data_IF_395352460540
#
_entry.id   IF_395352460540
#
_cell.length_a   1.000
_cell.length_b   1.000
_cell.length_c   1.000
_cell.angle_alpha   90.00
_cell.angle_beta   90.00
_cell.angle_gamma   90.00
#
_symmetry.space_group_name_H-M   'P 1'
#
loop_
_entity.id
_entity.type
_entity.pdbx_description
1 polymer ?
#
# COMPACT_ATOMS: atom_id res chain seq x y z
N UNK A 1 -6.15 -9.07 7.09
CA UNK A 1 -6.61 -9.30 5.84
C UNK A 1 -7.23 -8.81 5.03
N UNK A 2 -7.50 -7.97 5.59
CA UNK A 2 -8.79 -7.07 4.56
C UNK A 2 -8.45 -5.54 4.19
N UNK A 3 -7.46 -4.72 4.72
CA UNK A 3 -7.07 -3.57 4.13
C UNK A 3 -6.52 -3.38 2.93
N UNK A 4 -5.49 -4.41 2.02
CA UNK A 4 -5.05 -4.37 1.12
C UNK A 4 -6.30 -4.98 -0.10
N UNK A 5 -6.87 -5.67 0.16
CA UNK A 5 -8.19 -6.53 -0.21
C UNK A 5 -9.59 -5.50 -0.80
N UNK A 6 -9.65 -5.39 0.65
CA UNK A 6 -10.87 -3.95 0.59
C UNK A 6 -10.40 -2.54 -0.35
N UNK A 7 -9.02 -1.98 -0.20
CA UNK A 7 -9.26 -1.35 -0.90
C UNK A 7 -9.37 -1.34 -2.71
N UNK A 8 -8.38 -2.66 -3.10
CA UNK A 8 -8.42 -3.30 -4.60
C UNK A 8 -9.97 -3.37 -4.58
N UNK A 9 -11.31 -4.09 -3.90
CA UNK A 9 -12.02 -4.55 -3.52
C UNK A 9 -12.99 -3.41 -4.30
N UNK A 10 -12.96 -2.39 -3.06
CA UNK A 10 -13.57 -0.87 -2.94
C UNK A 10 -13.73 -0.76 -4.72
N UNK A 11 -12.31 -0.29 -5.34
CA UNK A 11 -12.06 0.39 -6.47
C UNK A 11 -12.68 -0.66 -7.45
N UNK A 12 -12.15 -2.35 -7.57
CA UNK A 12 -12.73 -3.24 -8.10
C UNK A 12 -14.28 -3.17 -8.20
N UNK A 13 -15.12 -2.70 -7.00
CA UNK A 13 -16.53 -3.54 -7.24
C UNK A 13 -17.44 -2.29 -7.56
N UNK A 14 -17.12 -0.55 -7.84
CA UNK A 14 -17.63 0.30 -8.20
C UNK A 14 -17.66 -0.13 -10.10
N UNK A 15 -16.74 -0.79 -10.50
CA UNK A 15 -16.85 -0.55 -11.74
C UNK A 15 -17.24 -1.87 -12.47
N UNK A 16 -17.98 -2.31 -12.25
CA UNK A 16 -18.94 -3.28 -12.74
C UNK A 16 -20.44 -2.31 -13.61
N UNK A 17 -20.26 -3.06 -15.12
CA UNK A 17 -21.84 -2.37 -15.51
C UNK A 17 -22.72 -3.21 -15.06
N UNK A 18 -24.04 -2.96 -14.83
CA UNK A 18 -25.17 -3.92 -14.73
C UNK A 18 -25.25 -4.76 -16.31
N UNK A 19 -25.06 -6.15 -15.46
CA UNK A 19 -26.37 -7.19 -16.74
C UNK A 19 -26.31 -8.83 -16.01
N UNK A 20 -27.84 -8.76 -16.20
CA UNK A 20 -28.31 -10.13 -15.88
C UNK A 20 -28.07 -11.66 -15.42
N UNK A 21 -29.18 -11.92 -14.22
CA UNK A 21 -29.48 -13.08 -13.80
C UNK A 21 -29.31 -13.91 -15.27
N UNK A 22 -28.84 -15.03 -14.87
CA UNK A 22 -28.66 -16.46 -15.52
C UNK A 22 -28.14 -17.66 -14.02
N UNK A 23 -29.27 -18.34 -13.61
CA UNK A 23 -28.88 -19.82 -12.79
C UNK A 23 -28.73 -20.39 -13.02
N UNK A 24 -27.85 -21.43 -12.81
CA UNK A 24 -27.78 -22.90 -12.36
C UNK A 24 -26.99 -23.37 -11.62
N UNK A 25 -27.20 -24.65 -10.56
CA UNK A 25 -26.77 -25.12 -9.83
C UNK A 25 -25.31 -26.37 -10.13
N UNK A 26 -24.74 -26.84 -8.28
CA UNK A 26 -24.92 -27.39 -7.82
C UNK A 26 -23.91 -28.79 -8.40
N UNK A 27 -22.94 -28.75 -7.44
CA UNK A 27 -23.13 -30.21 -6.36
C UNK A 27 -21.87 -30.24 -6.03
N UNK A 28 -21.99 -30.84 -5.05
CA UNK A 28 -20.96 -31.23 -3.62
C UNK A 28 -19.98 -32.72 -3.35
N UNK A 29 -19.36 -33.03 -3.11
CA UNK A 29 -18.79 -34.26 -2.52
C UNK A 29 -17.62 -33.79 -1.45
N UNK A 30 -17.80 -34.10 0.16
CA UNK A 30 -16.66 -34.06 0.91
C UNK A 30 -15.85 -34.90 1.07
N UNK A 31 -14.74 -35.30 2.27
CA UNK A 31 -14.25 -36.25 3.21
C UNK A 31 -12.98 -35.11 3.55
N UNK A 32 -12.95 -34.98 4.81
CA UNK A 32 -12.80 -35.31 6.28
C UNK A 32 -11.68 -36.72 6.38
N UNK A 33 -11.08 -36.34 8.04
CA UNK A 33 -10.20 -36.94 8.25
C UNK A 33 -8.79 -36.72 8.34
N UNK A 34 -7.69 -36.43 9.19
CA UNK A 34 -7.51 -36.66 10.59
C UNK A 34 -5.96 -36.45 11.31
N UNK A 35 -5.10 -36.34 12.14
CA UNK A 35 -4.12 -36.25 12.41
C UNK A 35 -3.92 -37.49 13.46
N UNK A 36 -2.47 -37.52 14.42
CA UNK A 36 -1.33 -36.47 14.55
C UNK A 36 -0.27 -37.27 14.96
N UNK A 37 0.90 -36.72 15.71
CA UNK A 37 1.99 -36.89 15.75
C UNK A 37 2.74 -36.02 16.56
N UNK A 38 3.08 -36.03 17.75
CA UNK A 38 3.55 -35.55 18.64
C UNK A 38 5.45 -35.17 19.33
N UNK A 39 6.68 -34.06 19.44
CA UNK A 39 7.10 -34.37 20.36
C UNK A 39 8.13 -32.90 20.27
N UNK A 40 8.67 -32.06 20.58
CA UNK A 40 9.09 -31.81 22.38
C UNK A 40 10.32 -31.48 22.10
N UNK A 41 11.02 -30.15 22.52
CA UNK A 41 12.22 -30.47 23.47
C UNK A 41 12.27 -28.64 23.69
N UNK A 42 11.92 -27.99 24.73
CA UNK A 42 12.74 -28.04 25.91
C UNK A 42 14.01 -27.57 26.59
N UNK A 43 13.98 -26.25 27.05
CA UNK A 43 14.83 -25.58 27.96
C UNK A 43 15.19 -24.00 26.75
N UNK A 44 15.00 -23.29 27.46
CA UNK A 44 15.29 -22.45 29.20
C UNK A 44 15.91 -21.66 29.54
N UNK A 45 16.28 -20.39 29.96
CA UNK A 45 17.41 -19.57 30.22
C UNK A 45 16.69 -18.39 30.52
N UNK A 46 16.45 -18.10 32.04
CA UNK A 46 16.50 -16.61 32.31
C UNK A 46 17.09 -15.83 32.62
N UNK A 47 17.50 -14.51 32.41
CA UNK A 47 16.94 -13.69 33.85
C UNK A 47 17.77 -12.17 33.55
N UNK A 48 16.73 -11.42 33.85
CA UNK A 48 16.81 -9.56 34.08
C UNK A 48 18.43 -8.82 33.99
N UNK A 49 18.35 -8.14 34.15
CA UNK A 49 17.14 -6.49 34.39
C UNK A 49 17.66 -5.27 34.03
N UNK A 50 16.38 -4.02 33.51
CA UNK A 50 15.73 -3.13 34.35
C UNK A 50 16.97 -1.94 33.90
N UNK A 51 16.63 -1.03 33.26
CA UNK A 51 16.44 0.63 33.68
C UNK A 51 15.93 1.42 32.70
N UNK A 52 14.14 1.28 32.50
CA UNK A 52 14.02 2.78 33.45
C UNK A 52 13.67 3.66 32.43
N UNK A 53 12.67 4.18 31.77
CA UNK A 53 12.45 5.44 31.27
C UNK A 53 10.92 5.05 30.73
N UNK A 54 10.33 5.69 32.16
CA UNK A 54 8.99 5.70 31.75
C UNK A 54 7.84 6.63 31.38
N UNK A 55 7.78 6.93 29.68
CA UNK A 55 7.48 7.83 29.62
C UNK A 55 5.85 7.53 29.23
N UNK A 56 4.61 8.11 30.27
CA UNK A 56 3.30 8.25 30.03
C UNK A 56 2.91 7.50 29.04
N UNK A 57 2.55 6.71 28.28
CA UNK A 57 1.68 6.71 26.84
C UNK A 57 0.69 7.09 27.26
N UNK A 58 0.66 8.41 26.46
CA UNK A 58 -0.40 9.08 25.70
C UNK A 58 -0.90 8.06 24.95
N UNK A 59 -2.30 7.87 24.71
CA UNK A 59 -2.74 7.30 23.56
C UNK A 59 -2.17 7.98 21.87
N UNK A 60 -0.93 6.68 21.85
CA UNK A 60 -0.28 7.67 20.69
C UNK A 60 -1.44 7.66 19.29
N UNK A 61 -1.61 9.10 19.18
CA UNK A 61 -2.51 9.69 17.63
C UNK A 61 -2.09 8.66 16.60
N UNK A 62 -3.12 8.07 16.21
CA UNK A 62 -2.44 7.38 14.68
C UNK A 62 -2.91 8.26 13.81
N UNK A 63 -1.64 8.53 13.44
CA UNK A 63 -1.36 9.61 11.92
C UNK A 63 -0.52 8.92 11.18
N UNK A 64 0.12 10.21 9.92
CA UNK A 64 0.68 9.41 8.56
C UNK A 64 2.26 8.86 8.97
N UNK A 65 2.86 8.98 10.24
CA UNK A 65 3.99 9.08 10.59
C UNK A 65 4.43 7.64 10.79
N UNK A 66 3.38 6.65 11.18
CA UNK A 66 3.50 5.11 11.20
C UNK A 66 3.69 4.83 9.94
N UNK A 67 3.08 5.10 8.82
CA UNK A 67 3.25 5.12 7.33
C UNK A 67 4.13 4.40 7.00
N UNK A 68 5.16 3.47 6.44
CA UNK A 68 6.00 3.37 5.49
C UNK A 68 6.55 3.90 4.17
N UNK A 69 6.15 5.22 3.98
CA UNK A 69 6.05 5.74 2.32
C UNK A 69 7.39 5.77 1.86
N UNK A 70 7.82 5.34 0.61
CA UNK A 70 9.37 5.37 -0.17
C UNK A 70 9.07 6.07 -1.05
N UNK A 71 10.15 6.50 -2.06
CA UNK A 71 10.28 6.54 -3.43
C UNK A 71 10.96 4.68 -4.12
N UNK A 72 9.90 4.56 -4.99
CA UNK A 72 10.33 3.44 -5.67
C UNK A 72 10.39 3.72 -7.47
N UNK A 73 11.29 2.63 -8.08
CA UNK A 73 11.33 2.37 -9.40
C UNK A 73 10.71 1.30 -9.70
N UNK A 74 9.44 1.29 -10.52
CA UNK A 74 9.03 0.14 -11.43
C UNK A 74 10.14 -0.18 -12.54
N UNK A 75 10.92 -1.75 -12.34
CA UNK A 75 11.95 -1.98 -13.27
C UNK A 75 11.35 -3.25 -14.11
N UNK A 76 9.97 -3.40 -13.98
CA UNK A 76 9.61 -4.25 -14.70
C UNK A 76 8.07 -4.28 -14.66
N UNK A 77 7.06 -4.31 -15.73
CA UNK A 77 5.66 -4.31 -15.46
C UNK A 77 5.36 -5.33 -16.40
N UNK A 78 4.28 -6.47 -16.27
CA UNK A 78 4.02 -7.74 -16.88
C UNK A 78 2.40 -7.93 -16.20
N UNK A 79 1.12 -7.89 -17.45
CA UNK A 79 -0.13 -8.77 -16.36
C UNK A 79 -0.10 -9.73 -15.94
N UNK A 80 -1.05 -9.60 -15.04
CA UNK A 80 -1.09 -10.66 -14.32
C UNK A 80 -1.68 -12.24 -15.09
N UNK A 81 -1.21 -13.08 -14.78
CA UNK A 81 -1.23 -14.64 -15.02
C UNK A 81 -3.19 -14.60 -15.58
N UNK A 82 -3.42 -14.63 -14.10
CA UNK A 82 -4.72 -15.07 -13.57
C UNK A 82 -5.55 -14.04 -13.24
N UNK A 83 -5.39 -13.12 -13.68
CA UNK A 83 -6.07 -11.57 -13.57
C UNK A 83 -6.31 -10.22 -14.50
N UNK A 84 -7.17 -9.76 -15.30
CA UNK A 84 -7.45 -8.81 -16.31
C UNK A 84 -6.97 -7.80 -15.57
N UNK A 85 -7.25 -7.21 -14.87
CA UNK A 85 -7.58 -6.07 -13.76
C UNK A 85 -6.00 -5.73 -13.60
N UNK A 86 -5.44 -6.60 -13.39
CA UNK A 86 -4.19 -6.55 -12.04
C UNK A 86 -2.80 -6.76 -13.07
N UNK A 87 -1.76 -5.87 -13.00
CA UNK A 87 -0.38 -6.03 -13.24
C UNK A 87 0.61 -6.74 -12.44
N UNK A 88 1.73 -6.74 -12.51
CA UNK A 88 2.61 -7.85 -11.75
C UNK A 88 4.04 -6.66 -11.78
N UNK A 89 4.38 -5.85 -11.00
CA UNK A 89 5.67 -5.08 -11.08
C UNK A 89 6.63 -5.30 -10.10
N UNK A 90 8.00 -5.48 -10.75
CA UNK A 90 9.37 -5.38 -9.93
C UNK A 90 9.57 -3.88 -9.79
N UNK A 91 9.76 -3.94 -8.60
CA UNK A 91 9.49 -2.39 -7.81
C UNK A 91 11.63 -2.64 -7.08
N UNK A 92 12.18 -1.76 -7.62
CA UNK A 92 13.77 -1.06 -6.73
C UNK A 92 12.96 0.02 -6.05
N UNK A 93 13.14 -0.54 -4.55
CA UNK A 93 13.10 0.58 -3.54
C UNK A 93 14.49 1.11 -2.86
N UNK A 94 15.04 0.87 -3.64
CA UNK A 94 16.86 0.73 -2.53
C UNK A 94 17.32 0.03 -1.51
N UNK A 95 16.49 -0.93 -1.56
CA UNK A 95 16.81 -1.90 -0.41
C UNK A 95 17.76 -3.51 -0.49
N UNK A 96 18.40 -3.20 -1.98
CA UNK A 96 19.42 -4.14 -2.60
C UNK A 96 18.79 -5.24 -3.14
N UNK A 97 17.01 -5.31 -3.05
CA UNK A 97 16.18 -5.92 -4.14
C UNK A 97 15.11 -5.48 -4.71
N UNK A 98 14.18 -6.47 -5.37
CA UNK A 98 13.30 -6.02 -6.24
C UNK A 98 12.24 -6.70 -5.15
N UNK A 99 11.11 -5.42 -5.11
CA UNK A 99 10.18 -6.43 -4.17
C UNK A 99 8.82 -6.27 -5.68
N UNK A 100 7.69 -7.90 -5.02
CA UNK A 100 6.63 -7.70 -6.02
C UNK A 100 5.86 -6.94 -5.85
N UNK A 101 4.97 -6.38 -6.48
CA UNK A 101 3.78 -5.03 -6.55
C UNK A 101 2.52 -5.94 -6.73
N UNK A 102 1.23 -5.66 -7.07
CA UNK A 102 0.31 -6.55 -7.64
C UNK A 102 -0.62 -4.80 -7.41
N UNK A 103 -0.66 -4.29 -8.59
CA UNK A 103 -1.67 -3.20 -9.08
C UNK A 103 -2.81 -3.17 -9.87
N UNK A 104 -4.63 -2.81 -9.28
CA UNK A 104 -5.32 -2.67 -9.86
C UNK A 104 -5.14 -1.63 -11.11
N UNK A 105 -4.00 -1.54 -12.15
CA UNK A 105 -4.59 -0.42 -12.77
C UNK A 105 -4.13 -0.39 -14.49
N UNK A 106 -4.84 -1.78 -15.11
CA UNK A 106 -4.56 -2.11 -16.13
C UNK A 106 -5.74 -1.22 -17.07
N UNK A 107 -7.17 -0.92 -16.18
CA UNK A 107 -7.67 -0.08 -16.59
C UNK A 107 -7.36 1.16 -16.63
N UNK A 108 -6.90 1.55 -16.28
CA UNK A 108 -6.55 3.48 -15.73
C UNK A 108 -5.39 3.37 -16.06
N UNK A 109 -4.21 3.17 -16.41
CA UNK A 109 -2.54 3.20 -16.78
C UNK A 109 -1.96 2.26 -17.64
N UNK A 110 -1.57 2.33 -19.06
CA UNK A 110 -1.04 1.57 -19.85
C UNK A 110 0.37 1.13 -19.55
N UNK A 111 0.53 -0.14 -19.44
CA UNK A 111 1.97 -0.65 -19.55
C UNK A 111 3.30 -0.04 -19.76
N UNK A 112 3.34 0.56 -20.93
CA UNK A 112 3.86 1.11 -20.83
C UNK A 112 4.59 2.68 -20.10
N UNK A 113 3.20 3.39 -19.60
CA UNK A 113 3.69 4.09 -18.81
C UNK A 113 4.12 3.99 -17.26
N UNK A 114 4.01 2.48 -16.83
CA UNK A 114 4.76 1.85 -15.67
C UNK A 114 5.96 1.62 -15.64
N UNK A 115 6.59 1.05 -17.14
CA UNK A 115 7.44 0.62 -17.37
C UNK A 115 8.58 2.04 -17.01
N UNK A 116 10.00 1.63 -15.82
CA UNK A 116 10.98 2.41 -15.17
C UNK A 116 10.40 3.98 -14.52
N UNK A 117 8.50 3.52 -14.35
CA UNK A 117 8.04 4.65 -13.52
C UNK A 117 8.52 5.04 -12.19
N UNK A 118 8.72 6.17 -12.05
CA UNK A 118 9.19 6.69 -10.79
C UNK A 118 7.74 6.33 -9.93
N UNK A 119 7.78 6.84 -8.92
CA UNK A 119 6.27 6.01 -7.73
C UNK A 119 6.63 6.34 -6.31
N UNK A 120 5.45 6.24 -5.54
CA UNK A 120 5.65 6.19 -3.97
C UNK A 120 4.61 5.13 -3.71
N UNK A 121 5.66 3.88 -2.79
CA UNK A 121 5.24 2.67 -2.61
C UNK A 121 5.00 3.12 -0.88
N UNK A 122 3.67 2.61 -0.58
CA UNK A 122 3.74 1.88 1.02
C UNK A 122 4.20 0.41 1.42
N UNK A 123 5.33 0.61 2.48
CA UNK A 123 6.33 -0.88 1.99
C UNK A 123 6.00 -1.46 3.21
N UNK A 124 5.05 -1.11 4.37
CA UNK A 124 4.79 -1.46 5.62
C UNK A 124 3.97 -2.35 5.75
N UNK A 125 3.07 -2.32 5.17
CA UNK A 125 1.95 -3.07 4.79
C UNK A 125 1.87 -4.86 4.55
N UNK A 126 1.15 -5.17 5.54
CA UNK A 126 1.88 -7.08 5.92
C UNK A 126 1.04 -7.42 4.29
N UNK A 127 2.14 -8.08 3.88
CA UNK A 127 2.37 -8.95 2.57
C UNK A 127 0.68 -9.60 1.96
N UNK A 128 -0.21 -8.80 1.36
CA UNK A 128 -1.11 -10.18 0.62
C UNK A 128 -0.54 -10.71 -0.40
N UNK A 129 -1.62 -12.08 -0.87
CA UNK A 129 -1.89 -12.44 -2.06
C UNK A 129 -2.74 -12.11 -2.97
N UNK A 130 -3.04 -11.77 -4.17
CA UNK A 130 -3.49 -11.16 -5.08
C UNK A 130 -3.43 -12.38 -6.48
N UNK A 131 -4.63 -13.18 -6.23
CA UNK A 131 -4.59 -14.74 -7.46
C UNK A 131 -3.18 -15.51 -7.25
N UNK A 132 -2.78 -15.73 -6.53
CA UNK A 132 -1.64 -16.58 -6.03
C UNK A 132 -0.21 -15.53 -5.98
N UNK A 133 -0.70 -14.58 -6.41
CA UNK A 133 1.16 -13.14 -6.29
C UNK A 133 1.14 -12.73 -5.30
N UNK A 134 2.12 -12.53 -4.36
CA UNK A 134 2.33 -11.90 -3.55
C UNK A 134 2.79 -10.62 -3.31
N UNK A 135 1.97 -9.80 -3.16
CA UNK A 135 1.98 -8.19 -3.09
C UNK A 135 2.75 -7.39 -1.87
N UNK A 136 4.01 -7.23 -2.00
CA UNK A 136 5.04 -6.56 -0.51
C UNK A 136 4.95 -5.37 -0.41
N UNK A 137 4.46 -4.57 -1.37
CA UNK A 137 4.13 -2.69 -1.11
C UNK A 137 2.71 -2.57 -1.67
N UNK A 138 2.49 -1.41 -2.13
CA UNK A 138 1.28 -0.74 -2.70
C UNK A 138 1.67 0.69 -3.40
N UNK A 139 1.46 0.23 -4.56
CA UNK A 139 1.89 1.93 -5.08
C UNK A 139 0.76 3.37 -5.05
N UNK A 140 0.97 4.21 -4.43
CA UNK A 140 -0.01 5.25 -3.88
C UNK A 140 -0.37 5.76 -5.20
N UNK A 141 -1.67 6.10 -4.92
CA UNK A 141 -2.39 7.02 -6.91
C UNK A 141 -3.43 7.71 -6.11
N UNK A 142 -3.60 8.80 -6.70
CA UNK A 142 -4.69 9.77 -6.97
C UNK A 142 -6.18 8.62 -7.38
N UNK A 143 -7.11 8.68 -6.49
CA UNK A 143 -8.24 8.68 -7.23
C UNK A 143 -10.07 9.34 -7.24
N UNK A 144 -10.37 9.08 -8.64
CA UNK A 144 -11.68 10.05 -8.75
C UNK A 144 -12.41 8.53 -9.10
N UNK A 145 -13.44 7.77 -8.29
CA UNK A 145 -14.37 6.66 -8.40
C UNK A 145 -15.07 7.28 -9.34
N UNK A 146 -15.92 8.31 -9.38
CA UNK A 146 -16.78 8.88 -9.78
C UNK A 146 -16.74 9.53 -11.21
N UNK A 147 -14.98 9.16 -11.46
CA UNK A 147 -14.75 9.44 -12.98
C UNK A 147 -14.15 8.67 -13.51
N UNK A 148 -13.72 7.63 -12.82
CA UNK A 148 -13.71 6.04 -13.01
C UNK A 148 -11.96 6.32 -13.31
N UNK A 149 -11.36 7.60 -13.31
CA UNK A 149 -9.92 7.76 -13.23
C UNK A 149 -9.05 7.54 -12.00
N UNK A 150 -7.64 6.75 -12.15
CA UNK A 150 -7.07 6.43 -11.64
C UNK A 150 -5.65 6.81 -11.92
N UNK A 151 -4.49 7.32 -11.40
CA UNK A 151 -3.23 8.00 -11.79
C UNK A 151 -2.21 7.79 -10.29
N UNK A 152 -1.03 6.96 -10.79
CA UNK A 152 0.02 6.83 -10.08
C UNK A 152 0.42 8.64 -9.58
N UNK A 153 0.89 8.97 -8.16
CA UNK A 153 1.48 10.16 -7.89
C UNK A 153 2.79 10.07 -8.50
N UNK A 154 3.08 11.46 -8.63
CA UNK A 154 4.39 11.63 -9.03
C UNK A 154 5.50 12.65 -8.20
N UNK A 155 7.09 12.36 -8.69
CA UNK A 155 7.83 13.32 -7.50
C UNK A 155 7.86 14.66 -8.32
N UNK A 156 8.17 15.54 -7.83
CA UNK A 156 7.84 17.10 -8.78
C UNK A 156 9.46 17.44 -8.70
N UNK A 157 10.57 16.79 -8.25
CA UNK A 157 12.39 16.45 -8.74
C UNK A 157 12.40 15.14 -9.65
N UNK A 158 13.60 15.35 -10.46
CA UNK A 158 13.70 14.28 -11.14
C UNK A 158 15.20 13.88 -10.50
N UNK A 159 15.81 14.55 -9.89
CA UNK A 159 16.90 14.10 -9.19
C UNK A 159 16.60 13.56 -7.40
N UNK A 160 15.75 12.53 -7.29
CA UNK A 160 15.57 11.55 -5.93
C UNK A 160 16.23 9.98 -5.90
N UNK A 161 16.65 10.38 -4.50
CA UNK A 161 16.92 8.85 -4.38
C UNK A 161 16.18 7.25 -4.29
N UNK A 162 16.11 6.37 -4.57
CA UNK A 162 15.49 5.12 -4.71
C UNK A 162 15.48 4.70 -2.87
N UNK A 163 14.17 4.56 -2.23
CA UNK A 163 14.17 4.46 -0.64
C UNK A 163 13.59 5.56 0.06
N UNK A 164 13.88 7.09 -0.22
CA UNK A 164 13.74 7.60 0.41
C UNK A 164 12.36 7.93 0.86
N UNK A 165 12.51 8.32 2.32
CA UNK A 165 11.29 8.09 2.96
C UNK A 165 10.19 9.36 2.45
N UNK A 166 9.58 9.53 2.63
CA UNK A 166 8.10 10.30 2.05
C UNK A 166 7.42 10.39 3.75
N UNK A 167 7.53 11.63 3.80
CA UNK A 167 7.29 13.04 5.42
C UNK A 167 6.20 13.75 4.74
N UNK A 168 5.71 14.09 5.84
CA UNK A 168 5.03 15.15 6.03
C UNK A 168 5.62 15.88 7.32
N UNK A 169 5.32 17.48 7.07
CA UNK A 169 5.86 17.82 8.16
C UNK A 169 5.08 18.19 9.45
N UNK A 170 5.31 18.30 10.40
CA UNK A 170 4.62 18.78 11.68
C UNK A 170 4.24 16.87 11.97
N UNK A 171 4.70 16.31 11.33
CA UNK A 171 4.03 14.49 11.60
C UNK A 171 5.06 13.84 12.27
N UNK A 172 5.65 13.02 13.30
CA UNK A 172 6.93 12.75 14.07
C UNK A 172 7.20 11.64 12.96
N UNK A 173 7.96 11.36 11.60
CA UNK A 173 8.34 10.08 11.08
C UNK A 173 8.85 8.99 11.64
N UNK A 174 7.71 7.96 12.08
CA UNK A 174 8.37 6.59 13.00
C UNK A 174 7.62 5.33 12.53
N UNK A 175 8.16 4.86 11.09
CA UNK A 175 6.77 3.86 10.81
C UNK A 175 6.99 2.54 11.36
N UNK A 176 5.67 1.93 11.63
CA UNK A 176 5.59 0.40 12.05
C UNK A 176 6.79 -0.08 11.46
N UNK A 177 7.32 -1.67 11.88
CA UNK A 177 7.81 -2.19 10.86
C UNK A 177 7.43 -2.66 10.00
N UNK A 178 5.95 -3.38 10.87
CA UNK A 178 4.96 -4.06 9.31
C UNK A 178 3.12 -3.47 10.38
N UNK A 179 2.58 -3.14 9.58
CA UNK A 179 1.59 -2.49 10.29
C UNK A 179 0.50 -3.89 10.80
N UNK A 180 0.08 -3.65 11.83
CA UNK A 180 -1.13 -4.41 12.31
C UNK A 180 -2.34 -4.42 11.64
N UNK A 181 -2.89 -5.39 10.71
CA UNK A 181 -4.04 -5.68 9.95
C UNK A 181 -5.67 -5.45 11.09
N UNK A 182 -5.51 -5.93 12.24
CA UNK A 182 -6.22 -5.65 13.50
C UNK A 182 -6.29 -3.99 14.18
N UNK A 183 -5.58 -3.53 14.02
CA UNK A 183 -5.45 -2.11 14.24
C UNK A 183 -6.45 -0.95 13.01
N UNK A 184 -6.12 -1.44 11.99
CA UNK A 184 -6.84 -0.38 10.53
C UNK A 184 -5.99 0.51 10.56
N UNK A 185 -4.79 0.64 10.88
CA UNK A 185 -3.80 2.31 11.17
C UNK A 185 -4.41 2.71 9.65
N UNK A 186 -4.02 1.89 8.50
CA UNK A 186 -3.91 2.91 7.34
C UNK A 186 -5.68 2.90 7.00
N UNK A 187 -6.61 2.28 7.16
CA UNK A 187 -8.07 3.29 7.05
C UNK A 187 -8.06 4.24 8.10
N UNK A 188 -7.57 4.61 9.43
CA UNK A 188 -7.79 5.42 9.86
C UNK A 188 -7.22 6.94 9.48
N UNK A 189 -6.03 6.49 8.72
CA UNK A 189 -5.22 7.35 8.19
C UNK A 189 -5.78 7.96 6.83
N UNK A 190 -6.53 6.82 5.98
CA UNK A 190 -6.83 7.28 4.92
C UNK A 190 -7.57 8.34 4.44
N UNK A 191 -8.81 8.37 5.21
CA UNK A 191 -9.73 9.72 5.15
C UNK A 191 -9.16 11.44 4.97
N UNK A 192 -8.06 11.41 5.56
CA UNK A 192 -6.91 12.67 5.54
C UNK A 192 -5.78 12.65 4.47
N UNK A 193 -5.41 11.30 3.56
CA UNK A 193 -4.57 11.63 2.74
C UNK A 193 -5.18 11.72 1.37
N UNK A 194 -5.31 13.39 0.71
CA UNK A 194 -6.26 13.59 0.06
C UNK A 194 -4.87 14.42 -1.06
N UNK A 195 -5.04 14.74 -2.14
CA UNK A 195 -4.91 15.39 -3.33
C UNK A 195 -5.31 16.55 -2.91
N UNK A 196 -4.61 17.73 -2.95
CA UNK A 196 -5.31 19.23 -2.85
C UNK A 196 -5.34 20.16 -3.71
N UNK A 197 -6.30 21.31 -4.02
CA UNK A 197 -6.83 22.13 -4.94
C UNK A 197 -5.46 22.36 -6.39
N UNK A 198 -4.27 22.17 -5.62
CA UNK A 198 -3.27 22.73 -6.46
C UNK A 198 -2.56 21.26 -6.91
N UNK A 199 -3.19 20.16 -6.81
CA UNK A 199 -2.62 19.30 -7.51
C UNK A 199 -1.79 18.60 -6.52
N UNK A 200 -1.52 18.33 -5.23
CA UNK A 200 -0.12 18.15 -4.21
C UNK A 200 -0.95 17.26 -3.51
N UNK A 201 -0.28 16.08 -3.12
CA UNK A 201 -0.28 15.10 -2.01
C UNK A 201 -0.22 15.79 -0.78
N UNK A 202 -1.37 15.09 0.04
CA UNK A 202 -1.65 15.75 1.57
C UNK A 202 -1.79 15.09 2.50
N UNK A 203 -1.44 15.12 3.71
CA UNK A 203 -2.18 14.35 4.64
C UNK A 203 -2.89 15.54 5.73
N UNK A 204 -3.89 15.62 5.99
CA UNK A 204 -4.65 16.84 6.87
C UNK A 204 -3.93 18.26 6.58
N UNK A 205 -4.36 18.07 4.98
CA UNK A 205 -3.85 19.56 4.72
C UNK A 205 -2.06 19.99 4.51
N UNK A 206 -1.64 19.40 5.02
CA UNK A 206 0.04 19.75 5.29
C UNK A 206 0.38 18.49 3.92
N UNK A 207 1.42 19.37 2.85
CA UNK A 207 2.07 18.68 1.85
C UNK A 207 3.28 17.70 2.15
N UNK A 208 2.91 16.64 1.34
CA UNK A 208 4.05 15.33 1.64
C UNK A 208 5.52 16.01 0.59
N UNK A 209 6.65 15.52 1.38
CA UNK A 209 7.90 16.29 0.91
C UNK A 209 8.42 14.66 1.15
N UNK A 210 9.72 14.74 0.48
CA UNK A 210 10.51 14.01 0.44
C UNK A 210 11.98 14.71 1.93
N UNK A 211 12.39 12.80 2.72
CA UNK A 211 13.22 13.32 4.06
C UNK A 211 14.52 14.15 3.48
N UNK A 212 14.88 13.39 2.55
CA UNK A 212 16.14 13.95 1.91
C UNK A 212 16.29 15.11 1.17
N UNK A 213 15.27 15.74 0.41
CA UNK A 213 14.88 16.98 0.28
C UNK A 213 13.60 17.47 0.45
N UNK A 214 12.98 18.25 1.47
CA UNK A 214 11.99 19.03 1.36
C UNK A 214 11.45 20.06 1.07
N UNK A 215 12.46 20.12 -0.10
CA UNK A 215 11.96 20.80 -1.34
C UNK A 215 10.87 20.34 -2.32
N UNK A 216 11.41 18.70 -2.47
CA UNK A 216 10.33 18.38 -3.02
C UNK A 216 9.29 17.43 -2.57
N UNK A 217 8.28 18.25 -3.87
CA UNK A 217 6.78 17.54 -3.44
C UNK A 217 6.44 16.96 -4.10
N UNK A 218 5.21 15.63 -3.50
CA UNK A 218 4.60 15.03 -4.52
C UNK A 218 3.30 15.22 -4.77
N UNK A 219 2.68 15.06 -6.52
CA UNK A 219 1.60 15.82 -6.86
C UNK A 219 1.00 14.53 -7.74
N UNK A 220 -0.30 14.96 -7.85
CA UNK A 220 -1.12 14.36 -9.21
C UNK A 220 -0.65 15.30 -10.51
N UNK A 221 -0.98 14.46 -11.46
CA UNK A 221 -0.83 15.03 -12.65
C UNK A 221 -1.80 15.95 -13.06
N UNK A 222 -3.30 14.90 -12.76
CA UNK A 222 -4.59 15.79 -13.13
C UNK A 222 -5.62 15.87 -12.46
N UNK A 223 -5.65 14.76 -11.33
CA UNK A 223 -6.39 14.79 -10.04
C UNK A 223 -6.53 15.73 -9.53
N UNK A 224 -7.24 16.47 -8.85
CA UNK A 224 -7.37 17.57 -7.82
C UNK A 224 -8.37 17.35 -7.06
N UNK A 225 -8.88 17.53 -5.65
CA UNK A 225 -9.48 17.42 -4.41
C UNK A 225 -9.56 16.06 -4.32
N UNK A 226 -9.17 15.23 -4.61
CA UNK A 226 -9.49 13.63 -4.80
C UNK A 226 -8.78 12.75 -3.33
N UNK A 227 -8.93 12.09 -3.14
CA UNK A 227 -8.82 10.50 -2.05
C UNK A 227 -7.46 10.02 -3.11
N UNK A 228 -6.38 9.90 -1.96
CA UNK A 228 -5.43 9.23 -2.55
C UNK A 228 -5.53 7.62 -1.73
N UNK A 229 -5.32 6.48 -2.77
CA UNK A 229 -5.43 5.29 -2.33
C UNK A 229 -4.32 4.66 -2.75
#
# INVERSE_FOLDING_TARGET
>A
MHAIYHISRHILQRLQPSAATKTVESNNVKAASDSPGKSKSAGGSKTLGKASGSATASEATVDVGRLDMRIGRIVEVSRHPDADSLYVEKVDLGEGRLRTVVSGLVKFVPLEELQNRMGIFMCNLKPAKMRGVESEAMLMCASAPEAGVVEPLVIGSENVNLGDPVIVPGFEHNPDSQLNPKKKIFEQVKPDLRVDQDGYATYKGVRWTLKSSPSTLIKSTKLKDVQIA
#
